data_IF_944983166393
#
_entry.id   IF_944983166393
#
_cell.length_a   1.000
_cell.length_b   1.000
_cell.length_c   1.000
_cell.angle_alpha   90.00
_cell.angle_beta   90.00
_cell.angle_gamma   90.00
#
_symmetry.space_group_name_H-M   'P 1'
#
loop_
_entity.id
_entity.type
_entity.pdbx_description
1 polymer ?
#
# COMPACT_ATOMS: atom_id res chain seq x y z
N UNK A 1 -17.09 -16.07 -29.37
CA UNK A 1 -16.07 -17.18 -28.59
C UNK A 1 -14.63 -16.78 -28.74
N UNK A 2 -14.51 -15.96 -27.94
CA UNK A 2 -12.86 -15.20 -27.37
C UNK A 2 -12.90 -15.59 -26.27
N UNK A 3 -12.91 -16.97 -25.98
CA UNK A 3 -11.96 -17.02 -24.37
C UNK A 3 -10.86 -16.29 -24.35
N UNK A 4 -10.53 -15.68 -22.90
CA UNK A 4 -9.36 -14.76 -22.17
C UNK A 4 -8.22 -15.06 -23.17
N UNK A 5 -8.27 -16.38 -23.13
CA UNK A 5 -6.80 -17.19 -23.46
C UNK A 5 -6.60 -17.70 -24.93
N UNK A 6 -7.28 -16.99 -26.43
CA UNK A 6 -7.02 -16.57 -27.99
C UNK A 6 -6.26 -15.55 -28.22
N UNK A 7 -5.45 -15.09 -27.26
CA UNK A 7 -4.80 -13.89 -27.27
C UNK A 7 -2.92 -14.15 -27.24
N UNK A 8 -2.69 -14.46 -29.00
CA UNK A 8 -1.14 -14.80 -29.36
C UNK A 8 -0.17 -13.86 -28.60
N UNK A 9 0.72 -15.01 -28.09
CA UNK A 9 2.26 -14.84 -27.79
C UNK A 9 3.31 -14.93 -28.36
N UNK A 10 2.98 -13.36 -28.88
CA UNK A 10 4.26 -12.92 -29.49
C UNK A 10 5.19 -11.84 -28.66
N UNK A 11 5.85 -12.14 -28.03
CA UNK A 11 6.95 -11.76 -27.39
C UNK A 11 7.67 -12.44 -25.98
N UNK A 12 8.04 -14.19 -26.02
CA UNK A 12 8.66 -13.86 -24.67
C UNK A 12 9.07 -15.28 -24.82
N UNK A 13 9.09 -15.89 -25.84
CA UNK A 13 9.73 -17.09 -26.44
C UNK A 13 11.50 -17.60 -26.69
N UNK A 14 12.15 -16.00 -26.32
CA UNK A 14 13.23 -15.65 -26.73
C UNK A 14 14.29 -14.85 -25.23
N UNK A 15 13.47 -14.87 -24.40
CA UNK A 15 14.68 -14.20 -23.36
C UNK A 15 15.79 -15.56 -22.30
N UNK A 16 15.16 -16.75 -22.41
CA UNK A 16 15.78 -17.80 -21.78
C UNK A 16 16.90 -17.97 -22.32
N UNK A 17 17.09 -18.00 -24.04
CA UNK A 17 17.71 -18.59 -25.13
C UNK A 17 19.25 -17.63 -25.69
N UNK A 18 19.29 -16.23 -25.05
CA UNK A 18 20.45 -16.07 -25.30
C UNK A 18 21.51 -16.10 -23.92
N UNK A 19 21.51 -16.22 -23.17
CA UNK A 19 22.46 -16.75 -22.17
C UNK A 19 22.69 -18.24 -21.58
N UNK A 20 22.79 -19.17 -22.63
CA UNK A 20 23.29 -20.58 -22.17
C UNK A 20 24.56 -20.19 -22.02
N UNK A 21 25.56 -19.43 -22.24
CA UNK A 21 26.86 -19.18 -21.64
C UNK A 21 27.10 -18.88 -20.25
N UNK A 22 25.93 -18.27 -19.52
CA UNK A 22 25.80 -17.88 -18.40
C UNK A 22 25.44 -19.01 -17.03
N UNK A 23 24.46 -20.02 -17.27
CA UNK A 23 24.57 -21.01 -16.67
C UNK A 23 25.99 -22.01 -16.64
N UNK A 24 27.01 -21.17 -17.29
CA UNK A 24 28.34 -21.82 -16.36
C UNK A 24 29.15 -21.62 -15.45
N UNK A 25 28.54 -20.55 -14.73
CA UNK A 25 29.57 -19.13 -13.79
C UNK A 25 28.61 -18.98 -12.54
N UNK A 26 29.02 -20.15 -11.45
CA UNK A 26 28.43 -19.77 -10.13
C UNK A 26 28.68 -21.23 -9.44
N UNK A 27 28.73 -20.94 -8.26
CA UNK A 27 28.61 -22.73 -6.81
C UNK A 27 27.80 -23.52 -7.22
N UNK A 28 27.66 -23.81 -8.60
CA UNK A 28 26.50 -24.99 -8.91
C UNK A 28 27.57 -26.45 -9.08
N UNK A 29 26.44 -27.25 -9.10
CA UNK A 29 27.28 -28.67 -9.31
C UNK A 29 26.84 -29.39 -10.59
N UNK A 30 27.90 -30.23 -11.04
CA UNK A 30 27.39 -30.62 -12.12
C UNK A 30 25.95 -31.10 -12.58
N UNK A 31 25.25 -32.03 -11.89
CA UNK A 31 24.08 -32.01 -11.83
C UNK A 31 22.77 -31.38 -12.04
N UNK A 32 23.23 -29.75 -11.24
CA UNK A 32 22.33 -28.55 -10.67
C UNK A 32 22.39 -28.19 -12.61
N UNK A 33 23.60 -28.05 -13.32
CA UNK A 33 23.82 -27.36 -14.61
C UNK A 33 23.33 -28.59 -15.50
N UNK A 34 22.90 -29.70 -15.34
CA UNK A 34 22.31 -30.66 -16.45
C UNK A 34 20.96 -29.93 -16.12
N UNK A 35 20.24 -30.17 -15.19
CA UNK A 35 19.43 -29.65 -14.69
C UNK A 35 18.53 -28.28 -15.09
N UNK A 36 19.46 -27.44 -14.82
CA UNK A 36 19.15 -26.04 -15.68
C UNK A 36 18.73 -26.27 -17.36
N UNK A 37 19.73 -26.80 -18.16
CA UNK A 37 19.30 -27.17 -19.44
C UNK A 37 17.88 -28.07 -19.28
N UNK A 38 17.77 -28.84 -18.54
CA UNK A 38 16.28 -29.61 -18.67
C UNK A 38 15.43 -28.20 -18.32
N UNK A 39 15.20 -26.99 -17.27
CA UNK A 39 14.47 -26.35 -17.26
C UNK A 39 14.20 -25.27 -17.95
N UNK A 40 15.40 -24.77 -18.97
CA UNK A 40 15.26 -24.37 -20.38
C UNK A 40 14.34 -24.92 -21.01
N UNK A 41 14.17 -26.30 -21.10
CA UNK A 41 13.36 -26.95 -22.10
C UNK A 41 12.34 -26.70 -21.88
N UNK A 42 12.06 -26.91 -20.20
CA UNK A 42 10.89 -27.22 -19.91
C UNK A 42 10.03 -25.68 -19.80
N UNK A 43 10.73 -24.68 -19.79
CA UNK A 43 10.15 -23.10 -20.08
C UNK A 43 9.72 -22.94 -21.46
N UNK A 44 10.50 -23.74 -22.34
CA UNK A 44 10.23 -23.04 -23.98
C UNK A 44 8.60 -24.44 -24.21
N UNK A 45 8.88 -25.31 -23.50
CA UNK A 45 7.67 -26.22 -23.97
C UNK A 45 6.32 -25.70 -22.77
N UNK A 46 6.70 -25.16 -21.78
CA UNK A 46 5.28 -24.02 -21.13
C UNK A 46 5.14 -23.02 -21.77
N UNK A 47 5.99 -22.03 -23.27
CA UNK A 47 5.50 -21.08 -23.75
C UNK A 47 4.17 -22.09 -24.93
N UNK A 48 5.05 -22.67 -25.55
CA UNK A 48 3.92 -23.58 -26.51
C UNK A 48 2.94 -24.23 -26.06
N UNK A 49 3.17 -24.53 -24.68
CA UNK A 49 1.60 -25.14 -24.40
C UNK A 49 0.79 -24.15 -23.89
N UNK A 50 1.47 -23.20 -23.09
CA UNK A 50 -0.34 -21.76 -23.27
C UNK A 50 -0.77 -21.41 -24.64
N UNK A 51 0.17 -21.55 -25.64
CA UNK A 51 -0.24 -20.82 -26.78
C UNK A 51 -1.33 -21.70 -27.42
N UNK A 52 -1.39 -23.31 -27.26
CA UNK A 52 -1.99 -23.96 -27.62
C UNK A 52 -3.19 -24.05 -27.17
N UNK A 53 -3.11 -23.78 -25.65
CA UNK A 53 -4.28 -24.27 -24.46
C UNK A 53 -5.47 -24.24 -24.60
N UNK A 54 -6.23 -24.97 -24.33
CA UNK A 54 -8.22 -24.79 -24.14
C UNK A 54 -8.21 -25.18 -23.09
N UNK A 55 -8.42 -23.88 -22.00
CA UNK A 55 -8.72 -24.24 -20.47
C UNK A 55 -10.27 -24.48 -20.15
N UNK A 56 -11.23 -25.04 -21.42
CA UNK A 56 -12.21 -25.91 -21.24
C UNK A 56 -11.88 -27.19 -21.40
N UNK A 57 -10.57 -27.81 -21.79
CA UNK A 57 -10.13 -28.85 -22.08
C UNK A 57 -9.56 -29.62 -21.08
N UNK A 58 -9.76 -30.40 -19.91
CA UNK A 58 -9.65 -30.68 -18.62
C UNK A 58 -8.27 -31.48 -19.15
N UNK A 59 -7.83 -32.67 -20.01
CA UNK A 59 -6.80 -32.99 -20.12
C UNK A 59 -5.63 -32.07 -19.92
N UNK A 60 -5.88 -31.02 -21.55
CA UNK A 60 -4.93 -29.91 -21.37
C UNK A 60 -4.65 -29.30 -20.28
N UNK A 61 -5.90 -28.83 -19.38
CA UNK A 61 -4.95 -27.92 -18.15
C UNK A 61 -5.01 -28.54 -17.05
N UNK A 62 -4.87 -30.52 -17.30
CA UNK A 62 -4.01 -31.04 -16.62
C UNK A 62 -2.85 -31.33 -16.84
N UNK A 63 -2.51 -31.00 -18.05
CA UNK A 63 -0.76 -31.13 -18.70
C UNK A 63 -0.29 -29.50 -18.28
N UNK A 64 -1.28 -28.48 -18.55
CA UNK A 64 -0.51 -27.57 -17.85
C UNK A 64 -0.08 -27.11 -16.87
N UNK A 65 -1.05 -27.91 -15.77
CA UNK A 65 -0.76 -27.64 -14.07
C UNK A 65 0.35 -28.58 -14.09
N UNK A 66 0.74 -29.54 -14.76
CA UNK A 66 1.99 -30.03 -14.58
C UNK A 66 3.28 -29.56 -15.36
N UNK A 67 3.28 -28.88 -16.15
CA UNK A 67 4.10 -27.36 -16.96
C UNK A 67 4.36 -26.86 -15.83
N UNK A 68 3.46 -26.40 -14.80
CA UNK A 68 3.80 -25.17 -14.08
C UNK A 68 4.47 -25.78 -12.80
N UNK A 69 3.90 -26.75 -12.44
CA UNK A 69 4.71 -27.40 -11.24
C UNK A 69 6.25 -27.61 -11.51
N UNK A 70 6.42 -28.26 -12.91
CA UNK A 70 8.18 -28.50 -13.17
C UNK A 70 8.58 -27.22 -13.41
N UNK A 71 8.13 -25.83 -13.72
CA UNK A 71 8.39 -24.87 -13.52
C UNK A 71 8.97 -24.24 -11.81
N UNK A 72 7.90 -24.67 -11.16
CA UNK A 72 8.24 -24.16 -10.08
C UNK A 72 9.24 -25.11 -9.12
N UNK A 73 9.27 -26.40 -9.44
CA UNK A 73 10.79 -27.47 -9.36
C UNK A 73 11.85 -26.74 -9.44
N UNK A 74 11.62 -26.38 -10.56
CA UNK A 74 12.96 -25.60 -11.32
C UNK A 74 13.85 -24.32 -10.40
N UNK A 75 12.69 -23.32 -9.98
CA UNK A 75 13.00 -22.52 -9.20
C UNK A 75 13.52 -22.54 -7.85
N UNK A 76 12.92 -23.53 -7.33
CA UNK A 76 12.67 -24.33 -5.91
C UNK A 76 14.76 -25.06 -6.17
N UNK A 77 14.78 -25.87 -7.46
CA UNK A 77 15.91 -26.79 -7.16
C UNK A 77 17.03 -25.97 -7.82
N UNK A 78 17.23 -24.72 -8.05
CA UNK A 78 18.18 -24.27 -8.99
C UNK A 78 18.55 -22.76 -8.36
N UNK A 79 17.85 -22.21 -7.30
CA UNK A 79 17.64 -21.27 -6.75
C UNK A 79 18.90 -20.64 -6.04
N UNK A 80 19.32 -21.64 -5.80
CA UNK A 80 20.84 -21.42 -5.25
C UNK A 80 22.15 -20.86 -6.17
N UNK A 81 21.76 -21.36 -7.54
CA UNK A 81 22.76 -21.04 -8.56
C UNK A 81 22.54 -19.72 -9.09
N UNK A 82 23.52 -19.00 -9.09
CA UNK A 82 23.86 -17.71 -9.81
C UNK A 82 23.02 -17.37 -10.67
N UNK A 83 23.25 -18.52 -11.78
CA UNK A 83 22.51 -18.19 -13.15
C UNK A 83 20.95 -17.98 -12.41
N UNK A 84 20.38 -18.40 -11.57
CA UNK A 84 18.85 -18.70 -11.37
C UNK A 84 18.77 -17.15 -10.55
N UNK A 85 19.95 -16.08 -9.91
CA UNK A 85 19.91 -15.06 -9.72
C UNK A 85 19.67 -14.20 -10.36
N UNK A 86 20.33 -14.12 -11.39
CA UNK A 86 20.59 -13.54 -12.69
C UNK A 86 18.84 -12.28 -13.18
N UNK A 87 18.64 -11.40 -12.93
CA UNK A 87 17.63 -10.59 -12.61
C UNK A 87 17.12 -10.80 -13.93
N UNK A 88 16.91 -11.15 -15.36
CA UNK A 88 16.45 -11.32 -16.55
C UNK A 88 16.32 -12.59 -16.23
N UNK A 89 16.66 -13.70 -16.17
CA UNK A 89 16.26 -15.11 -15.66
C UNK A 89 15.39 -15.45 -14.78
N UNK A 90 15.28 -14.55 -13.84
CA UNK A 90 13.85 -14.73 -12.65
C UNK A 90 12.90 -14.17 -12.33
N UNK A 91 13.27 -13.25 -13.50
CA UNK A 91 12.00 -12.08 -14.23
C UNK A 91 11.12 -12.90 -15.30
N UNK A 92 12.08 -14.02 -15.98
CA UNK A 92 11.34 -15.16 -16.95
C UNK A 92 10.26 -15.79 -16.13
N UNK A 93 11.24 -16.49 -15.35
CA UNK A 93 10.11 -17.13 -14.61
C UNK A 93 9.17 -16.89 -13.79
N UNK A 94 9.10 -15.85 -13.04
CA UNK A 94 8.43 -14.95 -11.59
C UNK A 94 7.04 -14.75 -12.58
N UNK A 95 7.58 -14.59 -14.38
CA UNK A 95 6.63 -13.96 -15.45
C UNK A 95 5.30 -15.69 -15.67
N UNK A 96 5.85 -16.75 -15.63
CA UNK A 96 5.74 -18.10 -15.76
C UNK A 96 5.03 -18.49 -14.78
N UNK A 97 5.25 -18.32 -13.48
CA UNK A 97 4.70 -18.47 -12.56
C UNK A 97 3.18 -17.76 -12.62
N UNK A 98 3.14 -16.04 -12.82
CA UNK A 98 1.95 -15.60 -13.14
C UNK A 98 1.46 -16.01 -13.76
N UNK A 99 1.41 -16.73 -15.17
CA UNK A 99 0.50 -16.92 -15.76
C UNK A 99 0.26 -18.77 -15.91
N UNK A 100 0.72 -19.21 -15.14
CA UNK A 100 0.25 -20.56 -14.53
C UNK A 100 -1.12 -19.84 -13.32
N UNK A 101 -0.79 -18.80 -12.41
CA UNK A 101 -1.33 -18.68 -11.46
C UNK A 101 -2.86 -18.13 -11.85
N UNK A 102 -2.23 -17.12 -13.05
CA UNK A 102 -3.98 -16.31 -13.09
C UNK A 102 -4.55 -17.27 -14.54
N UNK A 103 -4.25 -18.61 -14.71
CA UNK A 103 -4.54 -19.30 -16.09
C UNK A 103 -5.63 -20.41 -15.40
N UNK A 104 -4.85 -20.90 -13.76
CA UNK A 104 -5.55 -21.15 -12.89
C UNK A 104 -6.88 -20.98 -12.05
N UNK A 105 -6.40 -19.88 -12.16
CA UNK A 105 -7.47 -18.71 -11.60
C UNK A 105 -8.79 -18.66 -11.96
N UNK A 106 -8.49 -18.18 -13.44
CA UNK A 106 -9.43 -17.91 -14.22
C UNK A 106 -10.51 -19.39 -14.87
N UNK A 107 -9.66 -20.67 -14.84
CA UNK A 107 -10.34 -21.92 -15.20
C UNK A 107 -10.98 -22.76 -13.69
N UNK A 108 -10.60 -22.12 -12.73
CA UNK A 108 -11.45 -22.75 -11.34
C UNK A 108 -12.18 -21.64 -10.95
N UNK A 109 -11.79 -20.51 -9.80
CA UNK A 109 -12.17 -19.76 -8.78
C UNK A 109 -12.95 -18.78 -9.72
N UNK A 110 -12.79 -18.24 -10.88
CA UNK A 110 -13.28 -17.10 -11.31
C UNK A 110 -13.75 -17.50 -12.90
N UNK A 111 -13.63 -19.02 -13.17
CA UNK A 111 -14.62 -19.30 -14.47
C UNK A 111 -16.12 -19.14 -14.65
N UNK A 112 -16.82 -18.63 -13.41
CA UNK A 112 -18.28 -18.63 -13.18
C UNK A 112 -18.71 -17.23 -14.13
N UNK A 113 -17.58 -15.93 -13.81
CA UNK A 113 -17.69 -15.30 -14.13
C UNK A 113 -17.07 -14.78 -15.04
N UNK A 114 -16.10 -15.74 -15.45
CA UNK A 114 -15.41 -15.35 -16.97
C UNK A 114 -16.39 -15.48 -18.14
N UNK A 115 -17.24 -16.53 -17.78
CA UNK A 115 -18.44 -17.58 -18.69
C UNK A 115 -19.48 -16.02 -18.79
N UNK A 116 -19.46 -15.29 -17.72
CA UNK A 116 -20.67 -14.23 -17.97
C UNK A 116 -20.13 -12.68 -18.63
N UNK A 117 -18.51 -12.37 -18.50
CA UNK A 117 -18.02 -12.13 -19.20
C UNK A 117 -17.40 -11.85 -20.87
N UNK A 118 -17.69 -13.12 -21.44
CA UNK A 118 -17.54 -13.82 -22.66
C UNK A 118 -18.92 -13.32 -23.08
N UNK A 119 -20.23 -13.25 -22.67
CA UNK A 119 -21.15 -13.27 -23.11
C UNK A 119 -21.82 -11.94 -23.22
N UNK A 120 -20.74 -10.90 -22.61
CA UNK A 120 -21.13 -9.23 -22.83
C UNK A 120 -20.90 -8.96 -23.96
N UNK A 121 -21.15 -7.66 -24.40
CA UNK A 121 -21.04 -7.51 -25.90
C UNK A 121 -19.73 -6.44 -25.47
N UNK A 122 -19.03 -5.95 -24.17
CA UNK A 122 -18.15 -5.05 -23.91
C UNK A 122 -17.09 -5.24 -24.79
N UNK A 123 -16.61 -3.55 -25.51
CA UNK A 123 -15.49 -3.33 -25.94
C UNK A 123 -14.31 -3.59 -25.18
N UNK A 124 -14.23 -3.49 -23.92
CA UNK A 124 -13.81 -3.28 -22.58
C UNK A 124 -13.50 -4.70 -22.57
N UNK A 125 -14.19 -5.90 -22.34
CA UNK A 125 -13.97 -6.88 -21.87
C UNK A 125 -13.16 -8.12 -23.12
N UNK A 126 -13.53 -7.30 -24.46
CA UNK A 126 -12.47 -7.83 -25.49
C UNK A 126 -11.57 -8.08 -26.17
N UNK A 127 -11.12 -6.29 -25.76
CA UNK A 127 -9.80 -5.76 -26.09
C UNK A 127 -8.98 -6.04 -24.83
N UNK A 128 -9.18 -6.60 -23.42
CA UNK A 128 -9.01 -6.43 -21.96
C UNK A 128 -7.89 -7.69 -22.22
N UNK A 129 -6.32 -7.44 -22.58
CA UNK A 129 -5.59 -8.93 -22.53
C UNK A 129 -4.61 -8.79 -20.91
N UNK A 130 -4.95 -9.54 -20.20
CA UNK A 130 -4.06 -9.97 -18.91
C UNK A 130 -2.45 -10.47 -19.00
N UNK A 131 -2.38 -10.80 -19.88
CA UNK A 131 -1.30 -11.23 -20.44
C UNK A 131 -0.14 -10.32 -20.61
N UNK A 132 -0.72 -9.68 -21.77
CA UNK A 132 0.10 -8.39 -22.30
C UNK A 132 0.03 -7.34 -21.05
N UNK A 133 -0.68 -7.33 -20.01
CA UNK A 133 -0.38 -6.25 -18.62
C UNK A 133 0.70 -7.21 -18.20
N UNK A 134 0.54 -8.54 -18.02
CA UNK A 134 1.82 -8.88 -17.18
C UNK A 134 2.95 -8.79 -17.92
N UNK A 135 2.93 -9.05 -19.15
CA UNK A 135 4.52 -9.40 -20.22
C UNK A 135 4.92 -7.42 -19.82
N UNK A 136 4.20 -6.08 -19.90
CA UNK A 136 4.40 -5.21 -19.71
C UNK A 136 5.19 -4.47 -18.29
N UNK A 137 4.46 -5.56 -17.28
CA UNK A 137 5.01 -5.36 -16.23
C UNK A 137 5.98 -5.88 -15.55
N UNK A 138 6.61 -7.01 -16.60
CA UNK A 138 8.19 -7.85 -16.65
C UNK A 138 9.05 -6.88 -17.59
N UNK A 139 8.33 -6.07 -18.82
CA UNK A 139 9.89 -5.72 -19.51
C UNK A 139 10.17 -4.32 -19.23
N UNK A 140 8.88 -3.35 -18.90
CA UNK A 140 9.11 -1.92 -19.05
C UNK A 140 9.79 -1.51 -17.66
N UNK A 141 11.00 -1.04 -17.90
CA UNK A 141 11.52 -0.22 -16.59
C UNK A 141 10.52 0.65 -15.79
N UNK A 142 9.84 2.06 -16.55
CA UNK A 142 8.53 2.55 -15.69
C UNK A 142 7.53 1.44 -15.93
N UNK A 143 6.23 1.44 -15.05
CA UNK A 143 5.11 0.79 -15.16
C UNK A 143 4.02 1.95 -14.74
N UNK A 144 4.37 2.91 -14.97
CA UNK A 144 3.36 3.64 -14.25
C UNK A 144 2.16 3.80 -15.32
N UNK A 145 2.45 3.43 -16.56
CA UNK A 145 1.36 3.23 -17.29
C UNK A 145 0.56 2.14 -17.60
N UNK A 146 1.43 0.89 -17.45
CA UNK A 146 1.16 -0.34 -17.17
C UNK A 146 -0.31 -0.45 -16.00
N UNK A 147 0.87 -0.08 -14.86
CA UNK A 147 -0.46 0.18 -13.48
C UNK A 147 -1.71 1.02 -13.84
N UNK A 148 -1.73 2.12 -14.56
CA UNK A 148 -2.72 2.59 -14.72
C UNK A 148 -3.59 2.15 -15.35
N UNK A 149 -3.21 1.45 -16.53
CA UNK A 149 -4.47 0.60 -17.16
C UNK A 149 -4.17 -1.31 -17.19
N UNK A 150 -4.12 -1.86 -15.58
CA UNK A 150 -3.86 -2.91 -14.81
C UNK A 150 -4.82 -3.54 -15.09
N UNK A 151 -6.15 -3.15 -15.05
CA UNK A 151 -7.45 -3.53 -15.00
C UNK A 151 -8.34 -2.48 -15.96
N UNK A 152 -7.68 -2.56 -17.90
CA UNK A 152 -7.91 -1.88 -18.70
C UNK A 152 -8.23 -0.02 -18.14
N UNK A 153 -8.38 0.42 -19.53
CA UNK A 153 -8.02 1.54 -19.56
C UNK A 153 -9.06 2.23 -18.83
N UNK A 154 -9.15 3.29 -18.12
CA UNK A 154 -9.56 4.31 -16.97
C UNK A 154 -10.92 2.89 -15.92
N UNK A 155 -10.11 1.86 -15.64
CA UNK A 155 -10.85 0.52 -14.90
C UNK A 155 -11.56 0.06 -15.83
N UNK A 156 -12.01 -0.28 -16.97
CA UNK A 156 -13.14 -0.14 -17.92
C UNK A 156 -13.06 -1.88 -17.76
N UNK A 157 -12.26 -2.22 -17.03
CA UNK A 157 -12.79 -4.41 -16.75
C UNK A 157 -13.11 -4.15 -15.36
N UNK A 158 -12.59 -3.45 -14.48
CA UNK A 158 -12.63 -3.39 -13.66
C UNK A 158 -14.73 -3.42 -13.27
N UNK A 159 -15.12 -2.15 -14.31
CA UNK A 159 -16.38 -1.77 -14.30
C UNK A 159 -17.13 -2.96 -14.50
N UNK A 160 -16.45 -4.14 -15.57
CA UNK A 160 -16.80 -4.81 -16.46
C UNK A 160 -17.41 -6.04 -15.61
N UNK A 161 -16.43 -6.64 -14.78
CA UNK A 161 -16.41 -7.59 -13.52
C UNK A 161 -17.42 -7.29 -12.53
N UNK A 162 -17.45 -5.92 -12.43
CA UNK A 162 -18.24 -5.53 -10.89
C UNK A 162 -19.67 -5.41 -11.46
N UNK A 163 -19.98 -5.28 -12.42
CA UNK A 163 -21.25 -5.33 -13.60
C UNK A 163 -21.47 -6.77 -13.52
N UNK A 164 -21.18 -7.40 -14.18
CA UNK A 164 -21.20 -8.78 -14.52
C UNK A 164 -21.44 -10.12 -13.71
N UNK A 165 -20.62 -10.02 -12.42
CA UNK A 165 -20.45 -10.39 -11.42
C UNK A 165 -20.22 -10.25 -10.10
N UNK A 166 -20.40 -8.74 -9.81
CA UNK A 166 -20.54 -8.72 -8.23
C UNK A 166 -19.55 -7.69 -7.91
N UNK A 167 -18.92 -7.10 -6.70
CA UNK A 167 -18.44 -6.22 -5.70
C UNK A 167 -17.25 -7.97 -5.56
N UNK A 168 -17.44 -8.72 -4.72
CA UNK A 168 -16.94 -9.73 -4.64
C UNK A 168 -16.02 -10.67 -5.30
N UNK A 169 -16.57 -10.67 -6.79
CA UNK A 169 -16.03 -11.16 -7.51
C UNK A 169 -14.51 -10.21 -8.25
N UNK A 170 -14.70 -9.02 -8.48
CA UNK A 170 -13.90 -7.63 -8.59
C UNK A 170 -12.71 -7.96 -7.32
N UNK A 171 -12.79 -8.45 -6.05
CA UNK A 171 -12.38 -8.57 -4.91
C UNK A 171 -11.64 -9.19 -5.04
N UNK A 172 -11.98 -10.66 -5.06
CA UNK A 172 -11.29 -11.88 -5.76
C UNK A 172 -10.39 -11.52 -6.76
N UNK A 173 -10.25 -11.55 -8.28
CA UNK A 173 -9.60 -10.86 -9.05
C UNK A 173 -8.36 -10.18 -9.03
N UNK A 174 -8.68 -8.44 -8.29
CA UNK A 174 -7.79 -7.58 -7.64
C UNK A 174 -6.75 -8.58 -6.67
N UNK A 175 -7.31 -9.18 -5.54
CA UNK A 175 -5.98 -9.74 -4.85
C UNK A 175 -5.38 -10.65 -5.35
N UNK A 176 -6.01 -11.37 -6.21
CA UNK A 176 -5.28 -12.57 -7.17
C UNK A 176 -3.92 -12.05 -7.75
N UNK A 177 -4.41 -10.48 -8.38
CA UNK A 177 -3.72 -9.93 -9.38
C UNK A 177 -2.28 -9.34 -8.12
N UNK A 178 -2.60 -8.72 -7.01
CA UNK A 178 -1.76 -8.46 -6.37
C UNK A 178 -0.92 -9.76 -5.38
N UNK A 179 -1.12 -10.57 -5.61
CA UNK A 179 -0.50 -11.64 -5.28
C UNK A 179 0.19 -12.37 -6.56
N UNK A 180 0.45 -11.90 -7.43
CA UNK A 180 1.63 -12.45 -8.49
C UNK A 180 2.89 -11.97 -8.35
N UNK A 181 2.98 -11.14 -8.48
CA UNK A 181 4.70 -10.43 -8.10
C UNK A 181 5.07 -9.35 -7.60
N UNK A 182 6.13 -8.67 -7.20
CA UNK A 182 6.31 -7.54 -6.59
C UNK A 182 6.57 -6.68 -7.45
N UNK A 183 6.14 -6.57 -8.58
CA UNK A 183 5.98 -5.44 -9.31
C UNK A 183 4.81 -5.30 -9.59
N UNK A 184 3.60 -6.18 -9.65
CA UNK A 184 2.35 -5.79 -9.49
C UNK A 184 2.27 -5.03 -8.09
N UNK A 185 2.60 -5.43 -7.06
CA UNK A 185 2.08 -4.75 -5.64
C UNK A 185 3.09 -2.99 -5.41
N UNK A 186 4.17 -2.77 -6.42
CA UNK A 186 4.80 -1.53 -6.49
C UNK A 186 3.76 -0.90 -7.58
N UNK A 187 2.50 -1.34 -8.52
CA UNK A 187 1.69 -0.25 -8.45
C UNK A 187 1.05 0.38 -7.48
N UNK A 188 0.74 1.37 -7.43
CA UNK A 188 0.21 2.05 -6.16
C UNK A 188 -1.41 1.83 -6.14
N UNK A 189 -1.84 0.69 -5.67
CA UNK A 189 -3.83 0.61 -5.81
C UNK A 189 -4.18 1.48 -4.76
N UNK A 190 -3.52 2.57 -4.47
CA UNK A 190 -4.01 3.92 -3.76
C UNK A 190 -5.74 3.50 -4.46
N UNK A 191 -6.86 3.64 -3.53
CA UNK A 191 -7.79 2.95 -4.92
C UNK A 191 -8.11 1.07 -5.21
N UNK A 192 -8.19 0.76 -3.66
CA UNK A 192 -8.55 -0.60 -3.66
C UNK A 192 -7.49 -1.47 -3.00
N UNK A 193 -8.24 -2.32 -1.84
CA UNK A 193 -8.22 -3.91 -1.43
C UNK A 193 -7.07 -3.97 -1.52
N UNK A 194 -5.85 -4.03 -0.09
CA UNK A 194 -4.67 -4.66 0.57
C UNK A 194 -4.74 -4.40 2.37
N UNK A 195 -4.81 -4.50 2.92
CA UNK A 195 -5.47 -4.54 4.40
C UNK A 195 -7.23 -4.50 4.63
N UNK A 196 -7.60 -5.55 4.50
CA UNK A 196 -8.77 -5.80 6.01
C UNK A 196 -8.95 -7.23 5.74
N UNK A 197 -8.31 -8.03 6.58
CA UNK A 197 -8.81 -9.04 7.21
C UNK A 197 -9.14 -8.67 8.53
N UNK A 198 -10.95 -8.88 9.19
CA UNK A 198 -11.33 -8.31 10.36
C UNK A 198 -12.64 -7.89 9.55
N UNK A 199 -13.64 -8.32 11.03
CA UNK A 199 -15.15 -8.02 10.36
C UNK A 199 -15.79 -6.97 10.33
N UNK A 200 -15.12 -6.46 8.99
CA UNK A 200 -15.75 -5.40 8.11
C UNK A 200 -16.45 -5.25 7.23
N UNK A 201 -17.59 -4.68 6.37
CA UNK A 201 -18.73 -4.59 5.82
C UNK A 201 -17.88 -4.25 4.60
N UNK A 202 -18.22 -4.50 3.57
CA UNK A 202 -18.11 -3.78 2.12
C UNK A 202 -18.17 -2.24 1.96
N UNK A 203 -18.64 -1.72 2.91
CA UNK A 203 -19.26 -0.34 3.03
C UNK A 203 -17.95 0.44 3.84
N UNK A 204 -17.78 -0.38 4.60
CA UNK A 204 -16.67 -0.08 5.74
C UNK A 204 -15.26 -0.29 4.80
N UNK A 205 -15.03 -0.67 3.99
CA UNK A 205 -13.88 -0.99 2.60
C UNK A 205 -14.03 0.21 2.10
N UNK A 206 -14.98 0.60 1.69
CA UNK A 206 -15.24 1.88 0.62
C UNK A 206 -15.15 3.19 1.59
N UNK A 207 -15.56 3.24 3.00
CA UNK A 207 -15.17 3.92 3.91
C UNK A 207 -13.56 4.15 4.03
N UNK A 208 -13.14 3.31 4.57
CA UNK A 208 -11.78 3.32 4.26
C UNK A 208 -10.51 3.44 3.54
N UNK A 209 -10.67 3.44 2.09
CA UNK A 209 -10.67 3.86 1.27
C UNK A 209 -10.89 5.49 1.67
N UNK A 210 -11.54 6.03 1.02
CA UNK A 210 -11.87 7.85 1.61
C UNK A 210 -11.31 7.93 2.90
N UNK A 211 -11.02 7.68 3.76
CA UNK A 211 -10.29 7.84 5.04
C UNK A 211 -8.75 7.65 5.12
N UNK A 212 -8.05 6.79 4.20
CA UNK A 212 -7.01 6.97 4.09
C UNK A 212 -6.57 8.19 2.99
N UNK A 213 -7.22 8.40 1.93
CA UNK A 213 -7.46 9.82 1.22
C UNK A 213 -7.72 11.03 1.65
N UNK A 214 -8.04 10.78 2.66
CA UNK A 214 -8.03 12.47 3.98
C UNK A 214 -7.21 12.25 4.87
N UNK A 215 -7.02 11.35 5.17
CA UNK A 215 -5.25 11.04 5.63
C UNK A 215 -4.27 11.97 5.35
N UNK A 216 -3.94 11.50 3.66
CA UNK A 216 -3.13 12.39 2.70
C UNK A 216 -3.25 13.71 2.27
N UNK A 217 -4.58 14.07 2.57
CA UNK A 217 -5.08 15.36 2.18
C UNK A 217 -4.84 16.26 3.57
N UNK A 218 -5.18 15.79 4.82
CA UNK A 218 -4.69 16.32 6.35
C UNK A 218 -3.15 16.71 5.96
N UNK A 219 -2.41 15.59 5.84
CA UNK A 219 -0.85 15.81 5.24
C UNK A 219 -0.44 16.89 5.00
N UNK A 220 -1.24 16.90 3.39
CA UNK A 220 -0.52 18.17 2.23
C UNK A 220 -1.24 19.36 3.02
N UNK A 221 -1.86 19.69 4.27
CA UNK A 221 -3.33 21.01 4.48
C UNK A 221 -2.29 21.36 5.30
N UNK A 222 -1.98 20.42 6.61
CA UNK A 222 -1.26 20.61 7.47
C UNK A 222 -0.02 21.47 6.95
N UNK A 223 0.73 20.29 6.15
CA UNK A 223 2.12 21.40 5.42
C UNK A 223 2.37 22.89 5.04
N UNK A 224 0.94 23.31 4.36
CA UNK A 224 0.58 24.59 3.81
C UNK A 224 -0.30 25.44 4.83
N UNK A 225 -0.40 25.02 6.20
CA UNK A 225 -1.34 25.45 6.38
C UNK A 225 -1.15 27.04 7.24
N UNK A 226 -1.76 28.52 6.89
CA UNK A 226 -1.45 29.39 7.35
C UNK A 226 -2.83 29.93 8.35
N UNK A 227 -2.39 29.03 10.20
CA UNK A 227 -3.17 29.39 11.23
C UNK A 227 -3.17 30.69 11.62
N UNK A 228 -2.56 31.97 11.26
CA UNK A 228 -3.75 33.04 10.97
C UNK A 228 -4.71 33.33 10.01
N UNK A 229 -4.88 32.58 9.05
CA UNK A 229 -5.99 32.51 8.14
C UNK A 229 -7.39 31.80 8.99
N UNK A 230 -8.02 32.73 9.21
CA UNK A 230 -9.57 31.94 9.97
C UNK A 230 -9.96 31.09 8.78
N UNK A 231 -10.09 31.27 7.39
CA UNK A 231 -10.50 30.22 6.37
C UNK A 231 -9.62 28.80 5.92
N UNK A 232 -8.55 28.82 6.16
CA UNK A 232 -7.94 27.56 6.41
C UNK A 232 -8.10 27.32 7.51
N UNK A 233 -8.01 27.19 8.74
CA UNK A 233 -8.34 27.17 9.97
C UNK A 233 -10.11 25.96 9.88
N UNK A 234 -11.02 26.99 9.17
CA UNK A 234 -12.11 26.84 8.82
C UNK A 234 -12.02 25.29 7.93
N UNK A 235 -11.09 25.06 7.21
CA UNK A 235 -11.34 23.94 6.16
C UNK A 235 -10.77 22.96 7.20
N UNK A 236 -8.91 23.14 7.49
CA UNK A 236 -8.40 22.27 8.45
C UNK A 236 -9.29 21.88 9.67
N UNK A 237 -10.71 22.19 10.08
CA UNK A 237 -11.51 22.04 11.16
C UNK A 237 -12.04 20.75 10.58
N UNK A 238 -12.41 20.80 8.91
CA UNK A 238 -13.59 19.83 8.73
C UNK A 238 -12.95 18.73 8.04
N UNK A 239 -11.41 18.98 8.07
CA UNK A 239 -10.34 17.44 7.81
C UNK A 239 -10.49 17.02 8.79
N UNK A 240 -10.54 17.68 9.91
CA UNK A 240 -10.02 16.57 11.45
C UNK A 240 -11.57 16.21 11.85
N UNK A 241 -12.59 16.98 11.97
CA UNK A 241 -13.89 15.81 11.20
C UNK A 241 -14.12 14.80 10.82
N UNK A 242 -13.50 15.06 9.56
CA UNK A 242 -13.81 14.08 8.32
C UNK A 242 -12.70 12.97 8.88
N UNK A 243 -11.69 12.59 9.63
CA UNK A 243 -10.55 11.87 10.26
C UNK A 243 -10.94 11.54 11.50
N UNK A 244 -11.72 12.48 12.01
CA UNK A 244 -12.40 11.76 13.64
C UNK A 244 -13.75 10.79 13.30
N UNK A 245 -14.63 11.04 12.02
CA UNK A 245 -15.42 9.91 11.71
C UNK A 245 -14.95 8.47 10.67
N UNK A 246 -13.76 9.19 10.15
CA UNK A 246 -13.16 7.50 10.08
C UNK A 246 -12.59 6.92 10.77
N UNK A 247 -11.97 7.15 11.87
CA UNK A 247 -11.48 6.18 13.50
C UNK A 247 -13.03 5.86 13.71
N UNK A 248 -14.13 6.86 13.81
CA UNK A 248 -15.31 6.09 14.66
C UNK A 248 -16.12 5.44 13.75
N UNK A 249 -16.14 5.59 12.38
CA UNK A 249 -17.12 4.56 11.66
C UNK A 249 -16.02 3.25 11.53
N UNK A 250 -14.94 3.31 11.60
CA UNK A 250 -13.95 2.27 10.98
C UNK A 250 -13.47 1.20 11.97
N UNK A 251 -13.71 2.26 13.29
CA UNK A 251 -13.42 1.56 14.46
C UNK A 251 -13.20 0.04 14.66
N UNK A 252 -14.29 -0.95 14.94
CA UNK A 252 -14.44 -1.96 14.80
C UNK A 252 -13.67 -2.92 13.48
N UNK A 253 -13.18 -2.51 12.52
CA UNK A 253 -12.14 -2.96 11.36
C UNK A 253 -10.64 -4.03 12.29
N UNK A 254 -10.76 -4.48 11.91
CA UNK A 254 -9.44 -5.47 12.14
C UNK A 254 -7.94 -4.31 11.97
N UNK A 255 -8.18 -4.01 10.55
CA UNK A 255 -6.83 -2.85 10.03
C UNK A 255 -6.88 -1.64 11.10
N UNK A 256 -8.01 -0.91 11.49
CA UNK A 256 -7.80 0.04 12.32
C UNK A 256 -7.36 -0.19 13.50
N UNK A 257 -7.63 -1.41 13.83
CA UNK A 257 -6.70 -2.37 15.40
C UNK A 257 -5.31 -2.21 15.26
N UNK A 258 -5.18 -2.52 13.66
CA UNK A 258 -3.52 -2.53 13.63
C UNK A 258 -2.69 -0.96 14.81
N UNK A 259 -1.48 -1.39 15.17
CA UNK A 259 -0.97 -0.53 15.98
C UNK A 259 -0.68 0.50 15.73
N UNK A 260 -0.10 0.27 13.75
CA UNK A 260 0.48 1.36 13.03
C UNK A 260 -0.49 2.27 12.73
N UNK A 261 -1.63 1.79 12.33
CA UNK A 261 -2.69 2.58 11.79
C UNK A 261 -2.94 3.27 13.26
N UNK A 262 -3.41 2.98 14.32
CA UNK A 262 -4.04 3.49 15.50
C UNK A 262 -2.91 4.21 15.83
N UNK A 263 -1.31 4.19 15.91
CA UNK A 263 -0.74 5.44 16.00
C UNK A 263 -0.75 6.91 14.99
N UNK A 264 -1.00 6.28 13.91
CA UNK A 264 -0.99 7.26 12.80
C UNK A 264 -2.27 8.39 12.73
N UNK A 265 -3.78 7.75 13.20
CA UNK A 265 -4.46 8.06 13.13
C UNK A 265 -4.90 9.01 14.84
N UNK A 266 -4.07 8.66 15.79
CA UNK A 266 -3.70 8.92 17.19
C UNK A 266 -3.12 10.41 16.96
N UNK A 267 -1.81 10.49 16.12
CA UNK A 267 -1.12 11.48 15.73
C UNK A 267 -1.85 12.91 15.04
N UNK A 268 -2.97 12.38 13.99
CA UNK A 268 -3.28 13.33 13.25
C UNK A 268 -4.38 14.03 14.56
N UNK A 269 -5.20 12.96 15.62
CA UNK A 269 -6.00 13.66 16.18
C UNK A 269 -5.27 14.82 17.21
N UNK A 270 -3.72 14.14 17.58
CA UNK A 270 -3.10 15.09 18.65
C UNK A 270 -2.79 16.62 17.68
N UNK A 271 -2.56 16.24 16.02
CA UNK A 271 -1.94 17.84 15.56
C UNK A 271 -3.40 18.58 15.03
N UNK A 272 -4.86 17.52 15.25
CA UNK A 272 -5.83 18.28 15.22
C UNK A 272 -6.29 19.12 16.46
N UNK A 273 -6.21 18.70 17.53
CA UNK A 273 -6.26 18.93 18.79
C UNK A 273 -5.50 20.22 19.25
N UNK A 274 -4.23 20.19 18.96
CA UNK A 274 -2.88 20.92 19.04
C UNK A 274 -3.46 22.52 18.28
N UNK A 275 -3.57 22.29 17.20
CA UNK A 275 -4.04 23.31 16.49
C UNK A 275 -5.17 24.19 16.43
N UNK A 276 -6.29 23.81 16.63
CA UNK A 276 -8.10 24.16 17.36
C UNK A 276 -7.62 24.74 18.52
N UNK A 277 -6.66 24.23 19.38
CA UNK A 277 -6.58 24.92 20.69
C UNK A 277 -5.78 25.96 20.50
N UNK A 278 -4.56 26.05 19.81
CA UNK A 278 -3.64 27.48 19.45
C UNK A 278 -4.31 28.52 18.39
N UNK A 279 -5.62 27.90 17.68
CA UNK A 279 -6.30 29.13 16.92
C UNK A 279 -7.16 29.62 17.26
N UNK A 280 -7.54 28.88 18.99
CA UNK A 280 -9.27 29.84 19.75
C UNK A 280 -8.52 29.66 21.35
N UNK A 281 -8.25 28.99 21.74
CA UNK A 281 -8.42 28.92 23.19
C UNK A 281 -6.77 29.85 23.71
N UNK A 282 -6.01 29.56 23.19
CA UNK A 282 -4.85 30.04 23.21
C UNK A 282 -3.90 31.00 22.52
N UNK A 283 -4.71 31.68 21.17
CA UNK A 283 -4.57 32.15 20.14
C UNK A 283 -3.98 33.76 20.91
N UNK A 284 -4.56 34.22 21.58
CA UNK A 284 -3.99 35.28 22.39
C UNK A 284 -2.55 35.25 23.22
N UNK A 285 -2.30 34.03 23.90
CA UNK A 285 -1.13 33.78 24.42
C UNK A 285 0.05 33.42 23.15
N UNK A 286 -0.81 32.45 22.48
CA UNK A 286 0.51 32.58 21.13
C UNK A 286 0.73 33.71 20.30
N UNK A 287 -0.08 34.57 20.19
CA UNK A 287 0.38 36.22 19.65
C UNK A 287 1.41 36.99 20.36
N UNK A 288 1.29 36.68 21.41
CA UNK A 288 2.46 37.50 22.70
C UNK A 288 3.41 36.41 22.36
N UNK A 289 3.88 35.03 22.27
CA UNK A 289 4.62 34.71 22.56
C UNK A 289 5.63 34.97 21.35
N UNK A 290 5.23 34.81 20.25
CA UNK A 290 5.46 35.19 18.60
C UNK A 290 6.42 36.18 18.87
N UNK A 291 5.97 37.25 20.21
CA UNK A 291 6.41 38.92 19.88
C UNK A 291 7.08 38.59 20.85
N UNK A 292 8.14 37.21 21.29
CA UNK A 292 9.12 37.26 22.20
C UNK A 292 10.67 36.92 21.50
N UNK A 293 11.62 37.88 22.56
CA UNK A 293 12.93 37.54 21.49
C UNK A 293 13.31 36.06 22.20
N UNK A 294 12.51 35.29 23.06
CA UNK A 294 12.91 34.03 23.80
C UNK A 294 12.97 32.92 22.50
N UNK A 295 14.52 32.68 22.45
CA UNK A 295 14.79 31.64 22.08
C UNK A 295 14.41 30.08 22.29
N UNK A 296 14.01 29.58 23.38
CA UNK A 296 13.07 28.92 23.73
C UNK A 296 11.79 28.74 23.02
N UNK A 297 10.94 29.97 22.66
CA UNK A 297 9.55 29.96 22.25
C UNK A 297 9.96 29.52 20.66
N UNK A 298 11.00 30.32 20.06
CA UNK A 298 11.29 29.54 18.60
C UNK A 298 11.73 28.34 17.87
N UNK A 299 12.54 28.25 18.96
CA UNK A 299 13.36 26.65 18.72
C UNK A 299 12.30 26.04 19.47
N UNK A 300 10.60 25.71 20.20
CA UNK A 300 9.53 24.91 20.55
C UNK A 300 8.97 24.72 19.33
N UNK A 301 9.14 23.24 18.87
CA UNK A 301 8.07 22.37 18.04
C UNK A 301 7.20 21.89 18.34
N UNK A 302 6.14 21.96 18.65
CA UNK A 302 5.11 20.99 19.58
C UNK A 302 4.84 19.65 18.70
N UNK A 303 4.67 20.28 17.25
CA UNK A 303 4.57 18.80 16.07
C UNK A 303 5.74 17.38 16.53
N UNK A 304 6.75 18.44 16.45
CA UNK A 304 8.42 17.43 16.27
C UNK A 304 8.24 16.47 17.86
N UNK A 305 7.26 17.02 18.80
CA UNK A 305 7.62 16.51 19.99
C UNK A 305 6.20 15.59 19.65
N UNK A 306 5.58 15.67 19.11
CA UNK A 306 4.25 14.87 19.13
C UNK A 306 4.90 13.16 18.35
N UNK A 307 5.33 13.98 17.51
CA UNK A 307 6.07 12.92 15.82
C UNK A 307 6.92 12.09 16.97
N UNK A 308 7.78 12.36 17.52
CA UNK A 308 8.90 11.66 18.66
C UNK A 308 8.21 10.79 19.55
N UNK A 309 6.92 11.59 20.25
CA UNK A 309 5.93 10.63 20.99
C UNK A 309 5.60 9.23 20.25
N UNK A 310 5.15 9.33 19.21
CA UNK A 310 5.03 8.83 18.18
C UNK A 310 5.61 7.43 17.94
N UNK A 311 6.81 7.62 16.94
CA UNK A 311 7.88 6.99 16.44
C UNK A 311 8.94 6.37 17.93
N UNK A 312 9.43 6.95 18.82
CA UNK A 312 10.36 6.19 19.55
C UNK A 312 10.04 5.54 20.14
N UNK A 313 10.25 4.30 20.76
CA UNK A 313 10.26 3.27 21.70
C UNK A 313 10.29 3.90 23.01
N UNK A 314 11.43 4.20 23.38
CA UNK A 314 11.65 4.90 24.36
C UNK A 314 11.33 6.83 24.78
N UNK A 315 10.72 7.11 25.19
CA UNK A 315 10.22 8.49 24.77
C UNK A 315 10.51 9.54 26.65
N UNK A 316 11.30 8.25 26.84
CA UNK A 316 11.91 9.34 28.46
C UNK A 316 12.42 10.85 28.33
N UNK A 317 13.14 10.66 27.09
CA UNK A 317 14.01 12.12 26.97
C UNK A 317 13.05 13.03 26.51
N UNK A 318 11.57 12.91 25.26
CA UNK A 318 10.49 13.47 24.67
C UNK A 318 10.16 13.64 25.93
N UNK A 319 9.62 13.08 26.68
CA UNK A 319 8.66 13.81 27.83
C UNK A 319 9.66 14.56 28.86
N UNK A 320 10.70 14.51 28.89
CA UNK A 320 11.56 15.58 29.64
C UNK A 320 11.75 16.38 29.22
N UNK A 321 11.95 17.06 28.03
CA UNK A 321 11.28 17.83 27.09
C UNK A 321 10.49 18.89 26.46
N UNK A 322 8.92 18.16 26.77
CA UNK A 322 8.14 18.08 26.09
C UNK A 322 7.66 18.91 25.89
N UNK A 323 8.11 20.08 27.14
CA UNK A 323 7.97 21.65 27.42
C UNK A 323 9.16 22.57 27.09
N UNK A 324 9.96 22.00 25.77
CA UNK A 324 11.46 22.36 25.86
C UNK A 324 12.38 22.00 27.11
N UNK A 325 13.75 22.43 26.26
CA UNK A 325 14.77 21.55 27.57
C UNK A 325 14.36 22.59 28.51
N UNK A 326 14.78 21.98 30.01
CA UNK A 326 15.02 22.28 31.64
C UNK A 326 13.41 23.44 31.56
N UNK A 327 12.22 22.50 30.81
CA UNK A 327 10.85 23.41 31.01
C UNK A 327 10.89 24.83 30.57
N UNK A 328 12.02 25.58 29.40
CA UNK A 328 11.90 26.78 29.54
C UNK A 328 10.54 27.19 28.56
N UNK A 329 9.75 26.40 28.04
CA UNK A 329 8.62 26.93 27.15
C UNK A 329 7.36 27.04 28.37
N UNK A 330 7.48 26.38 29.11
CA UNK A 330 6.65 26.20 30.70
C UNK A 330 7.12 27.87 31.00
N UNK A 331 8.16 28.21 31.18
CA UNK A 331 8.60 29.46 31.77
C UNK A 331 8.19 30.27 30.97
N UNK A 332 8.16 30.87 29.83
CA UNK A 332 7.40 31.47 28.72
C UNK A 332 6.54 32.00 29.02
N UNK A 333 5.86 30.80 28.44
CA UNK A 333 4.04 30.50 28.76
C UNK A 333 4.02 31.27 30.27
N UNK A 334 4.21 31.14 31.30
CA UNK A 334 4.02 31.29 32.87
C UNK A 334 4.58 33.01 32.86
N UNK A 335 5.38 33.50 32.09
CA UNK A 335 5.90 34.92 32.13
C UNK A 335 5.14 35.62 31.12
N UNK A 336 4.70 35.25 30.19
CA UNK A 336 4.22 36.46 29.26
C UNK A 336 2.80 36.22 29.36
N UNK A 337 2.14 34.92 29.62
CA UNK A 337 0.27 35.10 29.65
C UNK A 337 0.04 34.45 31.16
N UNK A 338 0.69 34.24 31.65
CA UNK A 338 0.44 33.34 33.60
C UNK A 338 0.54 32.02 33.33
N UNK A 339 0.31 32.14 34.92
CA UNK A 339 0.04 30.99 35.07
C UNK A 339 -1.43 30.13 34.51
N UNK A 340 -2.17 30.55 34.46
CA UNK A 340 -3.13 30.11 34.04
C UNK A 340 -3.76 29.49 32.79
N UNK A 341 -2.95 30.61 32.26
CA UNK A 341 -3.04 30.08 30.41
C UNK A 341 -2.02 28.15 30.58
N UNK A 342 -1.10 28.83 31.20
CA UNK A 342 -0.07 27.34 31.13
C UNK A 342 -0.60 26.07 31.77
N UNK A 343 -1.54 26.45 32.61
CA UNK A 343 -2.16 25.35 33.32
C UNK A 343 -3.57 24.23 32.13
N UNK A 344 -3.87 25.63 31.23
CA UNK A 344 -4.77 25.04 30.17
C UNK A 344 -3.83 24.27 29.16
N UNK A 345 -2.66 24.67 28.95
CA UNK A 345 -1.95 24.37 27.54
C UNK A 345 -1.18 23.06 28.28
N UNK A 346 -1.26 22.74 29.61
CA UNK A 346 -0.48 21.77 30.01
C UNK A 346 -1.88 20.40 30.08
N UNK A 347 -3.12 20.91 30.56
CA UNK A 347 -4.07 20.04 30.39
C UNK A 347 -4.38 19.48 29.26
N UNK A 348 -4.26 20.25 28.25
CA UNK A 348 -4.32 20.01 26.76
C UNK A 348 -3.44 19.17 26.22
N UNK A 349 -2.30 19.16 27.05
CA UNK A 349 -1.19 18.17 26.30
C UNK A 349 -1.53 16.72 26.78
N UNK A 350 -1.91 16.74 28.32
CA UNK A 350 -2.26 15.73 28.81
C UNK A 350 -3.25 14.88 28.22
N UNK A 351 -4.08 15.44 27.81
CA UNK A 351 -5.53 15.33 26.89
C UNK A 351 -5.38 14.39 25.12
N UNK A 352 -3.94 14.46 24.72
CA UNK A 352 -3.77 14.06 23.54
C UNK A 352 -3.63 12.90 23.04
N UNK A 353 -3.02 12.21 23.90
CA UNK A 353 -2.91 10.89 23.70
C UNK A 353 -2.25 9.88 25.12
N UNK A 354 -2.78 8.42 25.02
CA UNK A 354 -1.75 7.43 26.36
C UNK A 354 -0.29 7.56 26.12
N UNK A 355 0.53 7.79 25.39
CA UNK A 355 1.64 8.05 25.51
C UNK A 355 2.47 9.15 26.09
N UNK A 356 1.74 10.68 25.72
CA UNK A 356 1.64 12.33 26.89
C UNK A 356 1.52 11.63 28.11
N UNK A 357 0.22 10.73 28.38
CA UNK A 357 0.08 10.21 29.75
C UNK A 357 0.77 9.51 30.28
N UNK A 358 2.03 8.59 29.79
CA UNK A 358 2.79 8.17 30.19
C UNK A 358 4.07 8.45 31.15
N UNK A 359 3.82 10.07 30.42
CA UNK A 359 5.41 11.07 30.72
C UNK A 359 5.14 11.72 32.24
N UNK A 360 5.96 11.30 33.39
CA UNK A 360 6.18 12.01 34.45
C UNK A 360 5.77 13.09 34.54
N UNK A 361 4.71 14.03 35.22
CA UNK A 361 4.43 15.01 35.07
C UNK A 361 5.07 15.78 36.45
N UNK A 362 5.23 14.77 37.76
CA UNK A 362 5.84 15.23 38.72
C UNK A 362 7.02 15.41 39.03
N UNK A 363 6.95 17.04 38.92
CA UNK A 363 8.22 18.25 38.77
C UNK A 363 8.30 18.94 37.70
N UNK A 364 7.35 19.01 36.84
CA UNK A 364 7.06 19.97 35.92
C UNK A 364 6.15 20.93 36.87
N UNK A 365 5.79 21.00 38.33
CA UNK A 365 5.29 21.90 38.87
C UNK A 365 6.19 23.51 39.08
#
# INVERSE_FOLDING_TARGET
MTNLLKLVFIGFIFIVSVHGASVLAGNCSLADKSHAISCGLRAKEFGEKVKNLDDDNEDQMKEFRRSCDALKDCTRTLGHCGAMQDEDTKKGFDYMNSICTLIEFGATEFKSCDDKLDKTESKCVKDYNPFQIQQDLFEKSDITETCSNLFGKDNCFKKAVTDACGANEWEKLKQRYLSLNDRVKKCNFEGTGGVLAGDCSLADKHHAVSCGLRAKEFGAQVKNLDDDNEDQIKEFRKSCDALKDCTRTLGHCGAMQDEETKKGFAYMNSVCTLIEFGATEFKSCDEKLDKTESKCVKDYNPFQIQQDLFEKSDITETCSNLFGKDNCFKKAVTDVCGVNEWEKLKERYLSLNDRVKKCNFEGIV
#
